data_IF_209967935988
#
_entry.id   IF_209967935988
#
_cell.length_a   1.000
_cell.length_b   1.000
_cell.length_c   1.000
_cell.angle_alpha   90.00
_cell.angle_beta   90.00
_cell.angle_gamma   90.00
#
_symmetry.space_group_name_H-M   'P 1'
#
loop_
_entity.id
_entity.type
_entity.pdbx_description
1 polymer ?
#
# COMPACT_ATOMS: atom_id res chain seq x y z
N UNK A 1 21.63 -7.21 8.90
CA UNK A 1 20.98 -6.94 10.29
C UNK A 1 20.74 -5.85 10.78
N UNK A 2 21.61 -4.84 11.25
CA UNK A 2 21.42 -3.56 11.44
C UNK A 2 20.03 -2.34 10.97
N UNK A 3 20.98 -3.00 9.48
CA UNK A 3 20.43 -2.09 8.63
C UNK A 3 17.99 -2.10 8.34
N UNK A 4 17.66 -3.23 8.74
CA UNK A 4 16.35 -4.22 8.68
C UNK A 4 15.80 -3.33 10.37
N UNK A 5 16.53 -2.70 11.01
CA UNK A 5 16.27 -2.26 12.36
C UNK A 5 16.27 -0.90 12.19
N UNK A 6 17.60 -0.28 11.80
CA UNK A 6 17.54 1.49 11.53
C UNK A 6 16.59 1.88 10.62
N UNK A 7 16.21 1.33 9.17
CA UNK A 7 14.97 1.99 8.46
C UNK A 7 13.89 1.92 8.59
N UNK A 8 13.16 0.95 9.33
CA UNK A 8 12.12 1.43 10.15
C UNK A 8 11.88 2.13 11.42
N UNK A 9 13.14 2.11 12.10
CA UNK A 9 13.62 3.28 13.41
C UNK A 9 13.29 4.57 12.30
N UNK A 10 13.73 4.98 11.85
CA UNK A 10 14.03 6.08 11.06
C UNK A 10 12.58 6.31 10.39
N UNK A 11 11.94 5.73 10.02
CA UNK A 11 10.42 5.94 9.38
C UNK A 11 9.50 6.59 10.40
N UNK A 12 9.71 5.62 11.98
CA UNK A 12 8.82 5.97 12.51
C UNK A 12 9.24 7.03 13.51
N UNK A 13 10.46 7.48 13.52
CA UNK A 13 10.89 9.02 14.05
C UNK A 13 10.63 9.92 12.96
N UNK A 14 10.33 9.53 11.80
CA UNK A 14 9.73 10.50 10.73
C UNK A 14 8.40 11.23 10.93
N UNK A 15 7.30 10.19 11.19
CA UNK A 15 6.44 9.95 11.09
C UNK A 15 5.59 10.71 12.73
N UNK A 16 6.42 10.27 13.84
CA UNK A 16 6.63 11.03 14.94
C UNK A 16 6.80 12.48 14.61
N UNK A 17 7.79 13.09 13.86
CA UNK A 17 7.59 14.48 13.77
C UNK A 17 6.48 15.01 12.81
N UNK A 18 6.01 14.40 12.12
CA UNK A 18 4.95 14.64 11.41
C UNK A 18 3.66 14.87 12.12
N UNK A 19 3.49 13.59 13.32
CA UNK A 19 2.53 14.23 14.12
C UNK A 19 2.57 15.31 14.75
N UNK A 20 3.68 15.92 15.25
CA UNK A 20 3.40 17.77 15.72
C UNK A 20 2.98 18.16 15.18
N UNK A 21 3.32 18.43 14.16
CA UNK A 21 2.83 19.32 12.92
C UNK A 21 1.56 19.72 13.31
N UNK A 22 0.38 19.03 12.94
CA UNK A 22 -0.88 19.71 13.33
C UNK A 22 -1.43 20.31 14.55
N UNK A 23 -0.52 20.52 15.93
CA UNK A 23 -0.20 20.79 16.94
C UNK A 23 0.70 22.23 16.80
N UNK A 24 1.52 22.41 16.03
CA UNK A 24 2.11 23.66 15.92
C UNK A 24 1.54 24.49 14.94
N UNK A 25 0.86 24.21 13.82
CA UNK A 25 -0.61 24.95 13.30
C UNK A 25 -1.75 25.07 14.48
N UNK A 26 -2.41 24.50 15.80
CA UNK A 26 -3.07 24.64 15.93
C UNK A 26 -2.56 25.94 16.99
N UNK A 27 -1.16 25.98 17.88
CA UNK A 27 -0.65 26.94 18.03
C UNK A 27 -0.25 28.35 17.35
N UNK A 28 -0.19 28.32 16.21
CA UNK A 28 0.17 29.40 15.24
C UNK A 28 -1.15 30.26 15.19
N UNK A 29 -2.77 29.22 15.40
CA UNK A 29 -4.15 29.87 15.36
C UNK A 29 -4.19 30.52 16.47
N UNK A 30 -3.81 29.90 17.18
CA UNK A 30 -4.84 29.89 18.30
C UNK A 30 -4.16 31.42 19.55
N UNK A 31 -2.59 31.26 19.62
CA UNK A 31 -1.78 32.49 20.13
C UNK A 31 -1.05 33.13 18.85
N UNK A 32 -0.92 32.89 17.81
CA UNK A 32 -0.72 33.88 16.73
C UNK A 32 -1.03 34.54 16.22
N UNK A 33 -2.30 34.22 15.74
CA UNK A 33 -3.11 34.93 14.64
C UNK A 33 -4.19 35.75 15.63
N UNK A 34 -4.66 34.81 16.48
CA UNK A 34 -5.81 35.38 17.79
C UNK A 34 -5.18 36.32 18.45
N UNK A 35 -4.08 35.85 19.20
CA UNK A 35 -3.20 37.52 19.75
C UNK A 35 -2.49 38.71 18.68
N UNK A 36 -2.93 38.43 17.30
CA UNK A 36 -2.21 39.58 16.51
C UNK A 36 -0.56 39.05 16.34
N UNK A 37 0.21 38.76 17.43
CA UNK A 37 1.10 38.55 17.56
C UNK A 37 2.23 37.61 16.10
N UNK A 38 2.74 38.72 14.95
CA UNK A 38 3.41 38.04 14.08
C UNK A 38 4.53 37.72 14.26
N UNK A 39 5.64 38.07 15.68
CA UNK A 39 7.01 37.62 16.15
C UNK A 39 6.65 36.07 16.07
N UNK A 40 5.36 35.46 16.94
CA UNK A 40 5.17 34.45 17.64
C UNK A 40 4.91 33.68 16.30
N UNK A 41 3.85 34.30 14.94
CA UNK A 41 3.84 33.17 13.90
C UNK A 41 5.14 32.99 13.29
N UNK A 42 6.11 34.00 13.02
CA UNK A 42 7.16 33.98 12.47
C UNK A 42 8.31 32.59 13.23
N UNK A 43 8.32 32.11 14.74
CA UNK A 43 8.76 31.62 15.29
C UNK A 43 8.79 30.41 15.10
N UNK A 44 6.93 30.26 14.87
CA UNK A 44 6.68 28.82 15.00
C UNK A 44 6.29 28.44 13.45
N UNK A 45 6.36 28.96 12.34
CA UNK A 45 7.07 28.78 11.25
C UNK A 45 8.43 28.26 10.82
N UNK A 46 9.20 28.73 11.75
CA UNK A 46 10.33 28.25 11.71
C UNK A 46 10.47 26.86 12.59
N UNK A 47 9.72 26.68 13.38
CA UNK A 47 9.87 25.18 13.99
C UNK A 47 9.14 24.21 13.07
N UNK A 48 8.26 24.92 11.97
CA UNK A 48 7.46 23.61 11.24
C UNK A 48 8.35 23.57 10.01
N UNK A 49 9.48 24.54 9.88
CA UNK A 49 10.77 24.50 8.44
C UNK A 49 11.65 23.31 9.36
N UNK A 50 12.09 23.44 10.49
CA UNK A 50 12.80 22.69 11.26
C UNK A 50 12.51 20.66 11.69
N UNK A 51 10.87 21.17 11.66
CA UNK A 51 10.43 19.96 11.71
C UNK A 51 10.33 19.16 10.37
N UNK A 52 9.95 19.91 9.20
CA UNK A 52 10.18 19.45 8.03
C UNK A 52 11.11 18.99 7.22
N UNK A 53 12.51 19.70 7.82
CA UNK A 53 13.69 19.52 7.24
C UNK A 53 14.71 18.24 8.07
N UNK A 54 14.36 18.18 9.47
CA UNK A 54 14.34 16.46 10.63
C UNK A 54 13.53 15.58 9.81
N UNK A 55 12.50 15.93 9.55
CA UNK A 55 11.59 14.46 8.98
C UNK A 55 12.03 14.48 7.78
N UNK A 56 12.65 15.35 6.92
CA UNK A 56 13.21 15.00 5.42
C UNK A 56 14.24 14.38 5.93
N UNK A 57 15.29 14.56 6.07
CA UNK A 57 16.58 14.32 6.87
C UNK A 57 16.44 12.17 7.29
N UNK A 58 15.25 12.11 8.29
CA UNK A 58 14.94 11.06 8.39
C UNK A 58 14.28 10.16 7.49
N UNK A 59 13.36 10.81 6.58
CA UNK A 59 12.81 10.15 5.36
C UNK A 59 14.49 9.29 4.83
N UNK A 60 14.99 10.39 4.34
CA UNK A 60 16.21 9.92 3.30
C UNK A 60 16.99 8.45 4.01
N UNK A 61 17.54 9.45 5.33
CA UNK A 61 18.16 8.13 5.87
C UNK A 61 17.19 6.90 6.15
N UNK A 62 16.07 6.89 6.45
CA UNK A 62 15.31 5.51 6.42
C UNK A 62 15.15 4.94 4.71
N UNK A 63 14.91 6.01 3.43
CA UNK A 63 15.04 4.68 2.45
C UNK A 63 16.32 4.78 1.96
N UNK A 64 17.50 4.93 2.37
CA UNK A 64 18.62 4.23 2.18
C UNK A 64 18.69 2.84 2.95
N UNK A 65 19.12 3.46 4.08
CA UNK A 65 18.88 2.07 4.57
C UNK A 65 17.81 0.67 4.24
N UNK A 66 16.70 1.13 4.14
CA UNK A 66 15.79 -0.02 3.59
C UNK A 66 16.01 -0.53 2.30
N UNK A 67 16.80 0.44 1.46
CA UNK A 67 17.35 -0.27 -0.27
C UNK A 67 18.25 -0.91 0.27
N UNK A 68 19.33 -0.51 0.99
CA UNK A 68 20.63 -1.17 1.50
C UNK A 68 20.26 -2.67 1.57
N UNK A 69 18.90 -2.69 2.81
CA UNK A 69 18.70 -3.79 3.42
C UNK A 69 17.80 -5.31 2.55
N UNK A 70 17.29 -4.52 1.62
CA UNK A 70 16.94 -5.04 0.64
C UNK A 70 17.97 -5.40 -0.69
N UNK A 71 18.45 -4.71 -0.86
CA UNK A 71 19.48 -5.21 -2.03
C UNK A 71 20.45 -6.27 -1.88
N UNK A 72 21.07 -5.89 0.09
CA UNK A 72 21.71 -7.05 0.75
C UNK A 72 20.83 -8.48 0.74
N UNK A 73 19.70 -8.55 1.26
CA UNK A 73 18.99 -9.74 1.62
C UNK A 73 18.40 -10.00 -0.31
N UNK A 74 18.30 -9.69 -1.44
CA UNK A 74 17.93 -9.81 -2.46
C UNK A 74 19.89 -11.00 -2.96
N UNK A 75 20.78 -9.85 -2.82
CA UNK A 75 22.23 -10.90 -2.75
C UNK A 75 22.32 -11.83 -2.03
N UNK A 76 22.34 -11.74 -0.81
CA UNK A 76 21.83 -13.48 0.02
C UNK A 76 21.06 -13.84 -0.71
N UNK A 77 20.02 -14.16 -1.14
CA UNK A 77 19.12 -15.02 -2.01
C UNK A 77 19.13 -15.51 -2.90
N UNK A 78 20.02 -14.87 -4.05
CA UNK A 78 21.04 -14.95 -5.22
C UNK A 78 21.95 -16.09 -4.47
N UNK A 79 22.86 -15.65 -3.78
CA UNK A 79 24.19 -16.42 -3.59
C UNK A 79 23.13 -18.24 -3.17
N UNK A 80 22.23 -18.18 -2.08
CA UNK A 80 21.94 -19.23 -1.66
C UNK A 80 21.08 -20.33 -2.94
N UNK A 81 20.57 -19.47 -3.86
CA UNK A 81 19.61 -19.99 -4.89
C UNK A 81 20.67 -20.81 -5.92
N UNK A 82 21.89 -20.09 -6.04
CA UNK A 82 22.85 -20.18 -7.20
C UNK A 82 24.06 -21.68 -6.35
N UNK A 83 23.78 -21.61 -5.18
CA UNK A 83 24.47 -22.25 -4.69
C UNK A 83 23.77 -23.98 -4.44
N UNK A 84 22.66 -23.73 -4.20
CA UNK A 84 21.34 -24.30 -4.55
C UNK A 84 21.28 -25.52 -5.65
N UNK A 85 20.96 -24.45 -6.69
CA UNK A 85 20.94 -25.16 -8.22
C UNK A 85 22.21 -25.60 -8.47
N UNK A 86 23.84 -25.25 -8.17
CA UNK A 86 24.45 -25.99 -8.32
C UNK A 86 24.81 -27.17 -7.65
N UNK A 87 23.95 -28.18 -6.57
CA UNK A 87 23.88 -29.18 -6.40
C UNK A 87 22.74 -30.02 -7.22
N UNK A 88 21.70 -29.24 -8.00
CA UNK A 88 20.78 -30.23 -8.70
C UNK A 88 21.34 -31.25 -9.41
N UNK A 89 20.75 -32.40 -9.45
CA UNK A 89 21.12 -33.75 -10.18
C UNK A 89 20.74 -33.12 -11.79
N UNK A 90 20.66 -34.05 -13.16
CA UNK A 90 20.36 -33.65 -14.19
C UNK A 90 18.98 -34.15 -14.06
N UNK A 91 18.53 -34.58 -12.94
CA UNK A 91 16.78 -34.99 -13.56
C UNK A 91 16.47 -33.93 -12.90
N UNK A 92 16.57 -33.35 -12.04
CA UNK A 92 16.03 -31.90 -11.26
C UNK A 92 16.27 -31.19 -11.78
N UNK A 93 16.56 -30.58 -12.72
CA UNK A 93 17.25 -29.64 -13.96
C UNK A 93 16.26 -29.73 -14.94
N UNK A 94 16.43 -30.91 -15.72
CA UNK A 94 15.15 -31.07 -16.85
C UNK A 94 14.12 -30.70 -16.34
N UNK A 95 13.70 -31.47 -14.83
CA UNK A 95 12.39 -31.34 -14.57
C UNK A 95 11.69 -29.92 -14.75
N UNK A 96 12.83 -28.87 -13.48
CA UNK A 96 12.31 -27.33 -13.59
C UNK A 96 12.32 -26.92 -15.12
N UNK A 97 13.31 -27.10 -16.05
CA UNK A 97 13.84 -26.20 -16.75
C UNK A 97 15.00 -24.93 -16.46
N UNK A 98 15.86 -24.61 -17.40
CA UNK A 98 16.72 -23.71 -17.37
C UNK A 98 15.87 -22.05 -17.51
N UNK A 99 15.43 -22.19 -17.79
CA UNK A 99 13.98 -20.55 -18.49
C UNK A 99 13.82 -20.68 -17.10
N UNK A 100 13.29 -21.00 -16.57
CA UNK A 100 12.53 -21.48 -14.92
C UNK A 100 13.71 -20.79 -13.60
N UNK A 101 14.81 -21.85 -13.91
CA UNK A 101 15.36 -21.10 -13.10
C UNK A 101 16.15 -19.84 -13.19
N UNK A 102 16.30 -19.06 -14.19
CA UNK A 102 16.65 -17.96 -14.59
C UNK A 102 15.64 -16.81 -14.56
N UNK A 103 14.39 -16.89 -14.63
CA UNK A 103 13.48 -16.61 -14.12
C UNK A 103 13.08 -16.07 -12.75
N UNK A 104 13.59 -17.23 -11.81
CA UNK A 104 14.06 -17.23 -10.50
C UNK A 104 15.12 -16.22 -9.74
N UNK A 105 16.06 -16.89 -10.26
CA UNK A 105 17.41 -15.80 -10.41
C UNK A 105 17.24 -14.54 -10.92
N UNK A 106 16.75 -13.99 -11.87
CA UNK A 106 16.38 -12.14 -12.21
C UNK A 106 15.13 -11.66 -11.27
N UNK A 107 13.76 -12.17 -12.31
CA UNK A 107 12.72 -11.47 -11.93
C UNK A 107 12.31 -11.68 -10.89
N UNK A 108 11.76 -13.07 -9.82
CA UNK A 108 11.31 -13.17 -8.53
C UNK A 108 11.98 -12.64 -7.95
N UNK A 109 13.56 -12.95 -7.39
CA UNK A 109 14.25 -12.23 -6.48
C UNK A 109 14.73 -10.67 -6.58
N UNK A 110 14.34 -10.19 -8.15
CA UNK A 110 13.80 -8.64 -8.46
C UNK A 110 12.57 -8.13 -7.75
N UNK A 111 11.36 -8.77 -7.68
CA UNK A 111 10.27 -8.71 -6.47
C UNK A 111 10.19 -8.83 -5.40
N UNK A 112 10.72 -9.84 -4.93
CA UNK A 112 11.03 -10.11 -3.21
C UNK A 112 11.76 -8.94 -3.00
N UNK A 113 12.69 -8.68 -3.65
CA UNK A 113 13.66 -7.28 -2.72
C UNK A 113 12.96 -5.95 -2.71
N UNK A 114 11.62 -5.75 -4.02
CA UNK A 114 10.95 -4.66 -3.77
C UNK A 114 10.18 -4.55 -2.64
N UNK A 115 9.49 -5.78 -2.75
CA UNK A 115 8.44 -6.08 -1.60
C UNK A 115 9.23 -6.08 -0.21
N UNK A 116 10.78 -6.32 0.16
CA UNK A 116 11.35 -6.26 1.24
C UNK A 116 11.61 -5.11 1.87
N UNK A 117 11.93 -4.23 0.29
CA UNK A 117 12.15 -2.74 0.50
C UNK A 117 10.62 -2.01 1.05
N UNK A 118 9.72 -2.48 0.77
CA UNK A 118 8.29 -1.45 0.80
C UNK A 118 7.78 -1.93 1.87
N UNK A 119 7.54 -2.92 2.42
CA UNK A 119 7.63 -3.56 4.07
C UNK A 119 8.63 -2.91 5.26
N UNK A 120 9.57 -2.78 4.92
CA UNK A 120 10.44 -2.22 5.65
C UNK A 120 10.26 -0.39 5.86
N UNK A 121 9.84 -0.15 4.72
CA UNK A 121 9.59 0.93 4.31
C UNK A 121 8.55 2.48 4.83
N UNK A 122 7.57 1.25 4.96
CA UNK A 122 5.83 1.51 4.71
C UNK A 122 4.66 0.78 6.03
N UNK A 123 5.14 -0.44 6.19
CA UNK A 123 4.55 -1.07 7.03
C UNK A 123 4.11 -1.09 8.02
N UNK A 124 5.26 -0.50 9.00
CA UNK A 124 5.45 -0.14 10.09
C UNK A 124 4.57 1.31 10.11
N UNK A 125 5.14 2.20 9.40
CA UNK A 125 5.01 3.33 9.52
C UNK A 125 2.71 3.63 9.74
N UNK A 126 2.49 3.36 8.69
CA UNK A 126 0.94 3.44 8.69
C UNK A 126 0.67 2.79 9.71
N UNK A 127 0.52 1.89 10.35
CA UNK A 127 -0.57 2.15 11.26
C UNK A 127 0.27 2.93 12.82
N UNK A 128 1.38 3.13 12.68
CA UNK A 128 2.13 3.92 13.64
C UNK A 128 1.39 5.29 13.93
N UNK A 129 1.35 5.97 12.56
CA UNK A 129 0.59 7.19 12.18
C UNK A 129 -1.14 7.17 12.41
N UNK A 130 -1.59 6.37 12.82
CA UNK A 130 -3.04 5.79 12.73
C UNK A 130 -3.50 5.80 14.33
N UNK A 131 -2.44 5.11 14.94
CA UNK A 131 -2.62 4.95 16.46
C UNK A 131 -1.99 6.23 17.10
N UNK A 132 -1.05 6.75 16.40
CA UNK A 132 -0.18 7.83 16.69
C UNK A 132 -1.42 9.06 17.03
N UNK A 133 -2.02 9.46 15.45
CA UNK A 133 -2.73 10.67 15.20
C UNK A 133 -4.12 10.17 16.07
N UNK A 134 -4.71 9.23 16.48
CA UNK A 134 -5.80 8.53 17.13
C UNK A 134 -5.30 9.38 18.80
N UNK A 135 -4.23 8.81 19.01
CA UNK A 135 -3.55 9.24 20.27
C UNK A 135 -3.20 10.71 21.08
N UNK A 136 -2.76 10.96 19.89
CA UNK A 136 -2.64 12.94 19.83
C UNK A 136 -4.24 13.84 19.88
N UNK A 137 -4.68 12.69 19.01
CA UNK A 137 -7.01 13.59 19.29
C UNK A 137 -6.91 13.16 20.41
N UNK A 138 -6.71 12.14 21.47
CA UNK A 138 -7.11 12.21 22.98
C UNK A 138 -6.40 13.14 23.68
N UNK A 139 -5.41 13.72 22.96
CA UNK A 139 -4.96 14.62 24.08
C UNK A 139 -5.15 15.71 24.12
N UNK A 140 -6.02 16.24 22.81
CA UNK A 140 -6.61 17.50 22.70
C UNK A 140 -8.07 17.58 23.57
N UNK A 141 -9.49 16.53 23.07
CA UNK A 141 -10.32 16.77 23.76
C UNK A 141 -10.77 14.94 23.06
N UNK A 142 -11.60 14.39 24.50
CA UNK A 142 -11.77 12.79 24.80
C UNK A 142 -13.07 12.77 23.89
N UNK A 143 -14.15 13.72 23.84
CA UNK A 143 -15.20 13.99 23.03
C UNK A 143 -15.30 13.76 21.78
N UNK A 144 -14.17 14.97 21.10
CA UNK A 144 -13.92 14.88 19.99
C UNK A 144 -13.29 13.66 19.63
N UNK A 145 -12.32 13.25 20.33
CA UNK A 145 -11.59 12.09 19.70
C UNK A 145 -12.54 10.52 19.73
N UNK A 146 -13.84 10.40 20.12
CA UNK A 146 -14.64 9.26 19.70
C UNK A 146 -14.68 9.56 18.75
N UNK A 147 -15.29 10.06 17.69
CA UNK A 147 -15.34 10.20 16.44
C UNK A 147 -14.24 9.50 15.76
N UNK A 148 -12.87 9.51 16.11
CA UNK A 148 -11.69 8.79 15.48
C UNK A 148 -11.95 7.12 16.21
N UNK A 149 -12.50 6.82 16.89
CA UNK A 149 -12.87 5.44 17.75
C UNK A 149 -14.04 4.82 16.86
N UNK A 150 -15.06 6.17 16.62
CA UNK A 150 -15.86 5.58 15.36
C UNK A 150 -15.86 5.09 13.64
N UNK A 151 -14.55 6.58 13.71
CA UNK A 151 -13.97 6.45 11.71
C UNK A 151 -13.49 4.92 12.12
N UNK A 152 -12.37 4.63 12.23
CA UNK A 152 -11.41 3.91 12.20
C UNK A 152 -11.91 2.44 12.02
N UNK A 153 -12.68 2.00 12.78
CA UNK A 153 -12.95 0.35 12.41
C UNK A 153 -14.18 0.24 10.84
N UNK A 154 -14.87 1.71 10.84
CA UNK A 154 -15.36 1.56 10.17
C UNK A 154 -14.95 1.71 8.77
N UNK A 155 -13.28 2.32 8.47
CA UNK A 155 -12.49 2.44 7.38
C UNK A 155 -12.12 1.02 7.17
N UNK A 156 -11.61 0.21 8.32
CA UNK A 156 -10.63 -0.66 8.47
C UNK A 156 -11.75 -1.98 8.00
N UNK A 157 -13.03 -2.09 8.08
CA UNK A 157 -13.94 -2.84 7.61
C UNK A 157 -14.14 -2.98 5.91
N UNK A 158 -14.13 -1.19 5.78
CA UNK A 158 -14.33 -1.08 4.36
C UNK A 158 -13.42 -1.90 3.38
N UNK A 159 -12.11 -1.40 4.08
CA UNK A 159 -10.66 -1.35 3.54
C UNK A 159 -10.75 -3.07 3.21
N UNK A 160 -10.49 -3.58 4.24
CA UNK A 160 -10.19 -4.95 4.27
C UNK A 160 -11.55 -5.99 3.73
N UNK A 161 -12.75 -5.61 3.68
CA UNK A 161 -13.56 -6.29 3.07
C UNK A 161 -13.51 -5.93 1.85
N UNK A 162 -13.44 -4.75 1.30
CA UNK A 162 -13.31 -4.81 0.07
C UNK A 162 -11.80 -5.88 -0.52
N UNK A 163 -10.81 -5.61 0.11
CA UNK A 163 -9.75 -6.39 -0.40
C UNK A 163 -9.89 -7.41 -0.12
N UNK A 164 -10.23 -8.43 0.97
CA UNK A 164 -10.59 -9.62 0.96
C UNK A 164 -11.43 -10.48 0.07
N UNK A 165 -12.72 -9.44 -0.29
CA UNK A 165 -13.27 -9.96 -1.18
C UNK A 165 -12.85 -9.42 -2.76
N UNK A 166 -12.07 -8.67 -2.99
CA UNK A 166 -11.27 -8.77 -4.08
C UNK A 166 -10.04 -9.82 -4.89
N UNK A 167 -9.78 -10.08 -3.48
CA UNK A 167 -8.60 -11.12 -4.03
C UNK A 167 -8.96 -12.43 -4.55
N UNK A 168 -10.00 -13.34 -4.33
CA UNK A 168 -9.78 -14.52 -5.20
C UNK A 168 -10.37 -14.08 -6.66
N UNK A 169 -10.93 -13.21 -6.64
CA UNK A 169 -11.37 -12.27 -7.80
C UNK A 169 -10.08 -11.76 -8.89
N UNK A 170 -9.33 -11.51 -8.53
CA UNK A 170 -8.07 -11.27 -9.31
C UNK A 170 -7.21 -12.71 -9.23
N UNK A 171 -7.59 -13.51 -8.40
CA UNK A 171 -6.76 -14.74 -9.00
C UNK A 171 -7.51 -15.73 -10.07
N UNK A 172 -9.04 -15.24 -10.20
CA UNK A 172 -9.52 -15.71 -11.48
C UNK A 172 -9.23 -15.10 -12.40
N UNK A 173 -9.29 -14.15 -12.76
CA UNK A 173 -8.65 -13.11 -13.53
C UNK A 173 -6.99 -13.35 -13.85
N UNK A 174 -6.33 -13.57 -13.37
CA UNK A 174 -4.88 -14.24 -13.63
C UNK A 174 -5.05 -15.64 -14.41
N UNK A 175 -5.99 -16.20 -13.86
CA UNK A 175 -6.27 -17.74 -14.40
C UNK A 175 -6.91 -17.70 -15.91
N UNK A 176 -8.21 -16.45 -16.00
CA UNK A 176 -8.50 -15.97 -17.24
C UNK A 176 -7.33 -15.45 -18.42
N UNK A 177 -6.73 -14.86 -18.00
CA UNK A 177 -5.21 -14.60 -18.66
C UNK A 177 -4.29 -15.83 -18.97
N UNK A 178 -3.82 -16.29 -18.00
CA UNK A 178 -3.08 -17.76 -18.27
C UNK A 178 -3.79 -18.49 -19.20
N UNK A 179 -5.03 -18.51 -19.64
CA UNK A 179 -6.20 -19.47 -20.67
C UNK A 179 -6.08 -18.73 -21.86
N UNK A 180 -5.43 -17.55 -21.88
CA UNK A 180 -5.61 -16.64 -23.26
C UNK A 180 -4.29 -16.82 -23.46
N UNK A 181 -3.04 -16.34 -23.08
CA UNK A 181 -1.80 -16.67 -23.18
C UNK A 181 -1.46 -17.99 -23.63
N UNK A 182 -2.49 -19.57 -23.06
CA UNK A 182 -2.31 -20.65 -24.11
C UNK A 182 -2.89 -20.10 -24.61
N UNK A 183 -4.34 -20.16 -25.30
CA UNK A 183 -4.54 -20.47 -26.69
C UNK A 183 -3.43 -19.37 -27.57
N UNK A 184 -3.23 -18.52 -27.04
CA UNK A 184 -2.31 -17.35 -27.84
C UNK A 184 -0.82 -18.10 -28.42
N UNK A 185 -0.08 -18.72 -27.42
CA UNK A 185 1.07 -20.00 -27.49
C UNK A 185 0.60 -21.10 -28.77
N UNK A 186 -0.59 -21.75 -28.18
CA UNK A 186 -1.34 -22.71 -29.17
C UNK A 186 -1.01 -22.58 -30.27
N UNK A 187 -2.16 -21.28 -30.76
CA UNK A 187 -2.08 -20.44 -32.16
C UNK A 187 -0.80 -20.73 -32.78
N UNK A 188 0.30 -19.59 -32.14
CA UNK A 188 1.46 -19.58 -32.64
C UNK A 188 2.40 -20.52 -33.14
N UNK A 189 2.41 -21.86 -32.14
CA UNK A 189 3.14 -22.52 -33.11
C UNK A 189 2.62 -23.69 -33.48
N UNK A 190 1.13 -23.91 -33.46
CA UNK A 190 0.27 -24.60 -34.24
C UNK A 190 -0.20 -23.61 -35.43
N UNK A 191 0.47 -22.43 -36.01
CA UNK A 191 -0.51 -22.23 -36.66
C UNK A 191 -0.14 -22.60 -38.44
N UNK A 192 1.02 -23.47 -38.37
CA UNK A 192 0.56 -24.18 -40.37
C UNK A 192 -0.19 -25.17 -39.94
N UNK A 193 -0.48 -26.01 -38.83
CA UNK A 193 -1.69 -27.14 -38.89
C UNK A 193 -3.16 -26.21 -38.98
N UNK A 194 -3.19 -25.19 -38.71
CA UNK A 194 -4.94 -24.40 -38.24
C UNK A 194 -4.86 -24.04 -39.83
N UNK A 195 -3.80 -23.43 -40.50
CA UNK A 195 -3.72 -23.07 -42.22
C UNK A 195 -4.20 -24.24 -42.80
N UNK A 196 -3.53 -25.30 -42.78
CA UNK A 196 -3.91 -26.77 -43.15
C UNK A 196 -5.18 -27.09 -43.44
N UNK A 197 -5.79 -27.12 -42.47
CA UNK A 197 -7.63 -27.24 -41.88
C UNK A 197 -8.25 -26.47 -42.22
N UNK A 198 -7.85 -25.35 -42.58
CA UNK A 198 -9.04 -23.64 -42.52
C UNK A 198 -9.55 -23.59 -41.28
N UNK A 199 -8.74 -23.50 -40.07
CA UNK A 199 -9.30 -23.27 -38.58
C UNK A 199 -9.23 -22.38 -38.04
N UNK A 200 -8.52 -20.71 -38.53
CA UNK A 200 -8.74 -19.53 -38.64
C UNK A 200 -9.91 -18.99 -37.62
N UNK A 201 -10.68 -19.55 -38.53
CA UNK A 201 -12.00 -18.51 -37.71
C UNK A 201 -11.99 -18.96 -36.74
N UNK A 202 -12.55 -20.63 -36.06
CA UNK A 202 -12.74 -21.02 -35.29
C UNK A 202 -11.84 -21.01 -33.86
N UNK A 203 -10.47 -20.62 -34.44
CA UNK A 203 -9.47 -20.41 -33.26
C UNK A 203 -9.82 -18.54 -32.84
N UNK A 204 -10.03 -17.87 -34.21
CA UNK A 204 -10.01 -16.57 -33.78
C UNK A 204 -11.43 -16.40 -32.66
N UNK A 205 -13.00 -17.46 -32.90
CA UNK A 205 -13.95 -17.04 -31.90
C UNK A 205 -13.64 -17.74 -30.32
N UNK A 206 -12.84 -18.60 -30.95
CA UNK A 206 -12.51 -19.85 -29.15
C UNK A 206 -11.57 -18.17 -28.42
N UNK A 207 -11.18 -17.66 -29.26
CA UNK A 207 -9.97 -16.80 -28.29
C UNK A 207 -10.74 -15.21 -28.15
N UNK A 208 -12.29 -14.87 -28.78
CA UNK A 208 -12.94 -14.06 -28.85
C UNK A 208 -13.72 -14.34 -27.34
N UNK A 209 -14.21 -15.48 -27.06
CA UNK A 209 -15.06 -16.00 -25.91
C UNK A 209 -14.27 -15.70 -24.97
N UNK A 210 -12.72 -16.28 -24.88
CA UNK A 210 -12.09 -16.53 -23.45
C UNK A 210 -11.74 -15.32 -23.60
N UNK A 211 -11.64 -13.96 -23.93
CA UNK A 211 -11.39 -12.69 -24.02
C UNK A 211 -12.60 -11.67 -23.44
N UNK A 212 -13.37 -12.26 -23.91
CA UNK A 212 -15.33 -11.56 -23.33
C UNK A 212 -15.17 -11.94 -22.16
N UNK A 213 -14.80 -13.17 -21.81
CA UNK A 213 -14.93 -14.06 -20.25
C UNK A 213 -14.07 -13.53 -19.28
N UNK A 214 -13.09 -12.88 -19.74
CA UNK A 214 -12.01 -12.40 -19.18
C UNK A 214 -12.33 -10.96 -18.35
N UNK A 215 -12.83 -9.84 -19.75
CA UNK A 215 -13.44 -9.01 -19.60
C UNK A 215 -14.30 -8.46 -18.56
N UNK A 216 -14.93 -9.78 -19.11
CA UNK A 216 -16.76 -9.52 -18.09
C UNK A 216 -15.94 -9.34 -16.30
N UNK A 217 -15.13 -10.36 -16.59
CA UNK A 217 -14.32 -10.61 -14.90
C UNK A 217 -13.39 -9.46 -14.30
N UNK A 218 -12.50 -9.24 -15.17
CA UNK A 218 -11.92 -7.78 -15.28
C UNK A 218 -12.86 -6.90 -14.88
N UNK A 219 -14.00 -6.24 -15.17
CA UNK A 219 -14.75 -4.78 -15.35
C UNK A 219 -15.79 -5.34 -13.79
N UNK A 220 -15.93 -6.46 -13.58
CA UNK A 220 -17.00 -6.64 -12.13
C UNK A 220 -15.54 -6.69 -11.45
N UNK A 221 -14.67 -7.24 -11.59
CA UNK A 221 -13.18 -6.85 -9.96
C UNK A 221 -12.92 -5.10 -10.09
N UNK A 222 -12.91 -4.82 -11.33
CA UNK A 222 -12.81 -3.37 -11.28
C UNK A 222 -13.90 -2.48 -10.60
N UNK A 223 -14.98 -2.47 -10.87
CA UNK A 223 -16.53 -2.11 -9.90
C UNK A 223 -15.92 -2.63 -8.56
N UNK A 224 -15.45 -3.55 -8.10
CA UNK A 224 -15.91 -3.50 -6.62
C UNK A 224 -14.74 -2.49 -6.21
N UNK A 225 -13.17 -2.74 -6.96
CA UNK A 225 -12.49 -2.64 -6.30
C UNK A 225 -12.72 -0.86 -6.50
N UNK A 226 -13.09 -0.15 -7.48
CA UNK A 226 -13.18 0.86 -7.62
C UNK A 226 -14.41 1.52 -6.74
N UNK A 227 -15.00 1.18 -5.91
CA UNK A 227 -16.31 1.21 -4.45
C UNK A 227 -15.17 1.75 -3.27
N UNK A 228 -14.07 1.02 -3.34
CA UNK A 228 -13.10 1.50 -2.05
C UNK A 228 -13.22 3.07 -1.93
N UNK A 229 -12.22 3.72 -2.87
CA UNK A 229 -12.35 5.29 -3.09
C UNK A 229 -13.25 6.47 -2.50
N UNK A 230 -14.36 5.79 -3.15
CA UNK A 230 -15.46 6.61 -3.02
C UNK A 230 -16.47 6.11 -1.76
N UNK A 231 -16.23 5.47 -0.81
CA UNK A 231 -16.57 4.73 0.19
C UNK A 231 -15.60 5.29 1.24
N UNK A 232 -14.77 4.85 1.38
CA UNK A 232 -13.46 5.81 2.28
C UNK A 232 -13.64 7.37 2.24
N UNK A 233 -13.63 7.74 0.98
CA UNK A 233 -13.90 8.97 1.38
C UNK A 233 -15.58 10.10 1.91
N UNK A 234 -16.37 9.23 1.30
CA UNK A 234 -17.42 9.42 2.47
C UNK A 234 -17.57 9.30 3.63
N UNK A 235 -16.77 7.98 4.49
CA UNK A 235 -17.16 7.98 5.76
C UNK A 235 -15.80 8.72 6.23
N UNK A 236 -14.87 9.56 5.76
CA UNK A 236 -13.71 10.67 6.06
C UNK A 236 -14.64 11.92 6.14
N UNK A 237 -15.22 11.82 5.02
CA UNK A 237 -15.86 13.38 5.19
C UNK A 237 -17.09 13.23 5.86
N UNK A 238 -17.95 12.64 6.48
CA UNK A 238 -18.90 12.20 7.36
C UNK A 238 -18.28 12.60 8.67
N UNK A 239 -17.15 11.82 9.10
CA UNK A 239 -16.27 12.02 10.72
C UNK A 239 -16.23 13.28 10.11
N UNK A 240 -15.79 13.97 9.48
CA UNK A 240 -14.85 15.23 9.61
C UNK A 240 -16.34 15.99 9.97
N UNK A 241 -17.23 16.50 8.90
CA UNK A 241 -18.54 17.09 9.46
C UNK A 241 -18.92 16.85 10.65
N UNK A 242 -18.90 15.58 11.36
CA UNK A 242 -19.07 15.62 12.75
C UNK A 242 -18.06 15.88 13.53
N UNK A 243 -17.11 15.73 13.15
CA UNK A 243 -15.39 16.29 14.35
C UNK A 243 -16.23 17.86 14.23
N UNK A 244 -16.05 18.57 12.95
CA UNK A 244 -16.47 20.21 13.04
C UNK A 244 -17.84 20.41 13.85
N UNK A 245 -18.54 19.83 13.76
CA UNK A 245 -20.03 19.77 14.59
C UNK A 245 -19.55 19.85 15.74
N UNK A 246 -18.99 18.63 16.43
CA UNK A 246 -18.90 18.64 17.69
C UNK A 246 -17.69 19.67 18.28
N UNK A 247 -16.63 19.78 17.50
CA UNK A 247 -15.58 20.78 17.44
C UNK A 247 -16.93 22.30 17.60
N UNK A 248 -17.57 23.00 16.84
CA UNK A 248 -17.83 24.49 16.86
C UNK A 248 -18.36 24.78 18.58
N UNK A 249 -18.98 23.15 18.37
CA UNK A 249 -19.92 22.93 19.63
C UNK A 249 -18.91 23.34 21.12
N UNK A 250 -17.95 22.31 21.19
CA UNK A 250 -17.21 22.86 22.06
C UNK A 250 -16.33 23.90 22.26
N UNK A 251 -16.01 24.86 21.14
CA UNK A 251 -15.32 25.99 20.99
C UNK A 251 -16.46 27.13 21.30
N UNK A 252 -17.73 27.26 20.95
CA UNK A 252 -18.72 27.98 21.55
C UNK A 252 -19.16 27.96 23.11
N UNK A 253 -18.82 26.43 23.98
CA UNK A 253 -18.42 26.41 25.54
C UNK A 253 -17.35 26.66 25.72
N UNK A 254 -16.15 27.05 25.47
CA UNK A 254 -15.12 27.35 25.74
C UNK A 254 -13.77 26.52 26.27
N UNK A 255 -14.50 24.92 25.98
CA UNK A 255 -14.15 23.86 26.26
C UNK A 255 -12.28 23.62 25.09
N UNK A 256 -12.78 23.91 23.63
CA UNK A 256 -11.70 23.76 22.62
C UNK A 256 -11.09 24.99 22.12
N UNK A 257 -10.43 25.07 21.42
CA UNK A 257 -9.71 26.45 20.83
C UNK A 257 -9.92 25.90 19.16
N UNK A 258 -10.10 27.31 18.00
CA UNK A 258 -9.95 26.93 16.77
C UNK A 258 -9.36 26.48 16.33
N UNK A 259 -7.51 26.47 16.98
CA UNK A 259 -6.63 25.67 16.38
C UNK A 259 -6.73 24.38 16.50
N UNK A 260 -7.38 24.05 17.59
CA UNK A 260 -7.39 22.75 18.29
C UNK A 260 -7.97 21.67 17.21
N UNK A 261 -9.54 22.37 16.70
CA UNK A 261 -10.10 21.84 16.02
C UNK A 261 -9.63 21.43 14.31
N UNK A 262 -8.75 22.36 14.10
CA UNK A 262 -8.60 22.59 12.83
C UNK A 262 -7.15 20.99 12.92
N UNK A 263 -6.35 21.13 14.20
CA UNK A 263 -5.54 19.97 14.53
C UNK A 263 -6.27 18.70 14.42
N UNK A 264 -7.29 18.35 15.04
CA UNK A 264 -8.18 17.46 14.78
C UNK A 264 -8.73 16.93 13.48
N UNK A 265 -8.99 17.89 12.61
CA UNK A 265 -9.14 17.86 11.48
C UNK A 265 -8.12 17.26 10.53
N UNK A 266 -6.58 17.76 10.71
CA UNK A 266 -5.48 17.64 10.30
C UNK A 266 -5.15 15.87 10.51
N UNK A 267 -5.20 15.50 11.88
CA UNK A 267 -5.36 14.19 11.89
C UNK A 267 -6.36 13.29 11.48
N UNK A 268 -7.21 13.39 11.31
CA UNK A 268 -8.24 12.35 10.46
C UNK A 268 -8.10 12.44 9.14
N UNK A 269 -7.67 13.36 8.41
CA UNK A 269 -7.21 13.15 7.07
C UNK A 269 -6.08 12.39 6.67
N UNK A 270 -5.03 12.74 7.82
CA UNK A 270 -3.69 11.92 8.14
C UNK A 270 -4.27 10.23 7.45
N UNK A 271 -5.14 10.25 8.73
CA UNK A 271 -5.54 8.86 9.35
C UNK A 271 -6.28 7.83 7.62
N UNK A 272 -6.65 8.79 7.10
CA UNK A 272 -7.71 8.03 5.51
C UNK A 272 -6.26 7.71 4.78
N UNK A 273 -5.34 8.84 4.65
CA UNK A 273 -3.99 8.18 3.73
C UNK A 273 -3.72 7.68 4.13
N UNK A 274 -3.10 7.28 5.32
CA UNK A 274 -2.48 6.31 5.67
C UNK A 274 -3.49 5.19 5.58
N UNK A 275 -4.62 4.60 5.83
CA UNK A 275 -5.27 3.45 5.67
C UNK A 275 -5.51 3.02 3.87
N UNK A 276 -5.58 3.92 3.48
CA UNK A 276 -5.39 3.57 1.93
C UNK A 276 -3.94 3.47 1.59
N UNK A 277 -2.97 4.06 2.44
CA UNK A 277 -1.53 3.84 1.87
C UNK A 277 -1.45 2.17 2.43
N UNK A 278 -2.05 1.57 3.38
CA UNK A 278 -1.64 0.27 3.87
C UNK A 278 -2.34 -0.80 3.27
N UNK A 279 -3.87 0.30 2.81
CA UNK A 279 -4.47 -1.26 2.25
C UNK A 279 -3.90 -1.44 0.45
N UNK A 280 -3.22 -0.28 -0.02
CA UNK A 280 -2.58 -0.84 -1.60
C UNK A 280 -1.35 -0.95 -0.73
N UNK A 281 -0.32 -1.09 0.24
CA UNK A 281 0.63 -1.95 0.75
C UNK A 281 0.18 -3.26 0.64
N UNK A 282 -1.07 -4.18 0.77
CA UNK A 282 -1.04 -5.44 1.19
C UNK A 282 -1.61 -5.78 0.41
N UNK A 283 -2.42 -5.01 -0.64
CA UNK A 283 -2.60 -5.88 -2.29
C UNK A 283 -1.63 -6.13 -2.52
N UNK A 284 -0.66 -4.74 -3.12
CA UNK A 284 0.86 -5.04 -3.23
C UNK A 284 1.62 -6.07 -3.13
N UNK A 285 1.55 -6.33 -1.39
CA UNK A 285 2.85 -7.78 -1.00
C UNK A 285 1.98 -8.64 -1.42
N UNK A 286 1.00 -9.22 -1.36
CA UNK A 286 0.20 -10.19 -1.81
C UNK A 286 0.35 -10.62 -3.09
N UNK A 287 0.55 -9.51 -4.14
CA UNK A 287 0.60 -9.46 -5.34
C UNK A 287 1.87 -10.48 -5.97
N UNK A 288 3.11 -9.21 -5.05
CA UNK A 288 4.28 -10.37 -5.51
C UNK A 288 4.53 -11.75 -4.53
N UNK A 289 3.79 -12.10 -3.42
CA UNK A 289 3.85 -13.72 -3.41
C UNK A 289 3.49 -14.24 -4.03
N UNK A 290 1.81 -14.24 -4.82
CA UNK A 290 1.54 -15.18 -5.83
C UNK A 290 2.04 -15.16 -7.12
N UNK A 291 3.18 -14.48 -7.29
CA UNK A 291 4.20 -14.05 -9.00
C UNK A 291 4.66 -15.53 -8.96
N UNK A 292 5.24 -15.46 -7.53
CA UNK A 292 6.63 -16.95 -7.41
C UNK A 292 6.06 -18.17 -6.68
N UNK A 293 4.42 -18.41 -6.92
CA UNK A 293 4.05 -19.75 -6.93
C UNK A 293 3.85 -20.41 -7.97
N UNK A 294 4.83 -21.29 -8.48
CA UNK A 294 4.98 -22.51 -9.95
C UNK A 294 3.76 -22.58 -9.89
N UNK A 295 3.12 -22.65 -11.11
CA UNK A 295 1.73 -23.43 -11.73
C UNK A 295 2.72 -24.90 -11.88
N UNK A 296 1.98 -25.61 -10.76
CA UNK A 296 2.31 -26.89 -10.78
C UNK A 296 1.93 -27.84 -12.24
N UNK A 297 2.54 -27.87 -12.56
CA UNK A 297 2.44 -29.05 -13.82
C UNK A 297 1.59 -30.01 -13.24
N UNK A 298 0.52 -30.03 -14.01
CA UNK A 298 -1.00 -31.08 -13.52
C UNK A 298 -0.06 -32.44 -14.55
N UNK A 299 -0.57 -33.42 -12.97
CA UNK A 299 0.05 -34.61 -13.80
C UNK A 299 -0.85 -34.90 -14.97
N UNK A 300 0.04 -35.41 -16.37
CA UNK A 300 -0.56 -36.05 -17.32
C UNK A 300 -1.04 -37.44 -17.30
#
# INVERSE_FOLDING_TARGET
KKECVLAPLFKMLEATFELFVPLVVSAIIDVGIAGADKGYIVKMCFVLIALGIIGLVCSITAQYFAAKAASGFATGVRHALFEHIQKFTFTEMDTLGTSTLITRMTSDINQVQSGVNLVLRLFLRSPFIVFGAMIMAFTIDVKAALVFVGAIPILAVIVFGIMLSTRPLYKKVQAGLDKILGITRENLTGVRVIRAFNKENEEVDRFKKSNEELNHLQKFVGKISGLMNPLTYAVVNISIILLIWIGAVRVNSGTLTQGQVVALYNYMSQILVELIKLANLVINILSLIHISEPTRPEPI
#
